data_IF_923000055557
#
_entry.id   IF_923000055557
#
_cell.length_a   1.000
_cell.length_b   1.000
_cell.length_c   1.000
_cell.angle_alpha   90.00
_cell.angle_beta   90.00
_cell.angle_gamma   90.00
#
_symmetry.space_group_name_H-M   'P 1'
#
loop_
_entity.id
_entity.type
_entity.pdbx_description
1 polymer ?
#
# COMPACT_ATOMS: atom_id res chain seq x y z
N UNK A 1 -5.51 -15.67 12.88
CA UNK A 1 -5.24 -16.67 11.67
C UNK A 1 -5.72 -15.26 10.18
N UNK A 2 -6.64 -14.94 10.51
CA UNK A 2 -6.76 -14.17 9.12
C UNK A 2 -6.46 -12.83 9.13
N UNK A 3 -5.53 -11.90 10.05
CA UNK A 3 -4.46 -11.00 10.48
C UNK A 3 -3.03 -11.53 9.50
N UNK A 4 -3.10 -12.23 10.10
CA UNK A 4 -1.12 -13.21 9.43
C UNK A 4 -1.68 -13.39 7.99
N UNK A 5 -2.66 -14.35 7.50
CA UNK A 5 -2.59 -14.40 6.00
C UNK A 5 -2.35 -13.25 5.06
N UNK A 6 -3.64 -12.23 5.95
CA UNK A 6 -3.74 -10.93 5.02
C UNK A 6 -2.65 -10.46 4.86
N UNK A 7 -1.36 -10.57 5.97
CA UNK A 7 -0.28 -9.67 5.69
C UNK A 7 0.77 -10.35 5.16
N UNK A 8 0.92 -11.83 4.92
CA UNK A 8 1.75 -12.81 3.85
C UNK A 8 0.94 -12.35 2.49
N UNK A 9 0.21 -12.37 2.32
CA UNK A 9 -0.88 -11.94 1.42
C UNK A 9 -0.42 -10.62 0.26
N UNK A 10 -0.64 -9.69 1.40
CA UNK A 10 -0.29 -8.42 0.93
C UNK A 10 0.94 -8.15 0.20
N UNK A 11 2.24 -8.74 0.67
CA UNK A 11 3.62 -8.93 -0.33
C UNK A 11 3.37 -9.30 -1.59
N UNK A 12 2.15 -10.15 -1.34
CA UNK A 12 2.04 -11.03 -3.57
C UNK A 12 1.43 -9.60 -3.91
N UNK A 13 0.98 -8.84 -3.54
CA UNK A 13 -0.53 -8.02 -4.66
C UNK A 13 0.71 -7.12 -5.16
N UNK A 14 -0.21 -7.21 -6.59
CA UNK A 14 0.96 -6.24 -7.28
C UNK A 14 0.10 -4.77 -7.18
N UNK A 15 1.08 -3.96 -7.63
CA UNK A 15 0.67 -2.64 -7.22
C UNK A 15 -0.32 -1.75 -8.71
N UNK A 16 -1.59 -3.09 -8.83
CA UNK A 16 -2.24 -2.62 -9.91
C UNK A 16 -3.35 -2.57 -9.28
N UNK A 17 -4.41 -1.47 -10.19
CA UNK A 17 -6.06 -1.37 -9.55
C UNK A 17 -6.63 -2.58 -9.36
N UNK A 18 -6.83 -2.58 -8.16
CA UNK A 18 -7.64 -4.34 -8.01
C UNK A 18 -7.37 -5.11 -7.83
N UNK A 19 -5.77 -4.87 -8.36
CA UNK A 19 -5.15 -6.41 -8.16
C UNK A 19 -4.73 -7.04 -6.59
N UNK A 20 -5.27 -6.90 -5.56
CA UNK A 20 -5.97 -7.17 -4.74
C UNK A 20 -7.41 -8.02 -4.28
N UNK A 21 -7.81 -8.09 -5.29
CA UNK A 21 -9.17 -8.82 -5.01
C UNK A 21 -8.66 -10.06 -5.17
N UNK A 22 -8.01 -10.97 -6.21
CA UNK A 22 -7.87 -11.81 -6.34
C UNK A 22 -7.50 -12.61 -5.36
N UNK A 23 -6.34 -12.15 -4.38
CA UNK A 23 -5.42 -12.60 -3.53
C UNK A 23 -6.34 -13.05 -2.22
N UNK A 24 -7.81 -11.61 -2.11
CA UNK A 24 -8.43 -11.47 -1.02
C UNK A 24 -9.46 -12.62 -1.10
N UNK A 25 -10.30 -13.38 -2.41
CA UNK A 25 -10.91 -14.33 -2.71
C UNK A 25 -9.85 -15.64 -1.82
N UNK A 26 -8.38 -15.65 -2.12
CA UNK A 26 -8.30 -17.07 -1.89
C UNK A 26 -8.00 -16.87 -0.20
N UNK A 27 -7.56 -15.76 0.54
CA UNK A 27 -7.68 -15.54 2.31
C UNK A 27 -8.90 -15.94 2.82
N UNK A 28 -10.54 -15.94 1.61
CA UNK A 28 -11.57 -15.50 1.86
C UNK A 28 -12.06 -17.39 2.26
N UNK A 29 -11.38 -17.92 1.39
CA UNK A 29 -11.39 -20.03 1.22
C UNK A 29 -10.99 -20.47 1.84
N UNK A 30 -9.58 -20.01 2.63
CA UNK A 30 -8.97 -20.54 3.42
C UNK A 30 -9.26 -20.56 4.81
N UNK A 31 -10.18 -19.63 4.89
CA UNK A 31 -11.26 -19.39 6.58
C UNK A 31 -12.39 -19.77 6.13
N UNK A 32 -13.02 -20.47 5.14
CA UNK A 32 -14.46 -20.88 4.63
C UNK A 32 -15.27 -20.00 4.50
N UNK A 33 -15.23 -19.19 4.19
CA UNK A 33 -15.65 -17.72 3.67
C UNK A 33 -16.04 -18.09 2.50
N UNK A 34 -17.20 -17.95 1.93
CA UNK A 34 -17.33 -18.34 0.43
C UNK A 34 -16.88 -16.92 -0.37
N UNK A 35 -16.20 -17.00 -1.30
CA UNK A 35 -15.50 -16.22 -2.35
C UNK A 35 -16.25 -15.28 -2.91
N UNK A 36 -17.63 -15.86 -3.51
CA UNK A 36 -18.79 -14.87 -3.71
C UNK A 36 -18.76 -13.62 -3.31
N UNK A 37 -19.06 -13.94 -1.99
CA UNK A 37 -18.81 -13.00 -0.84
C UNK A 37 -18.57 -11.69 -1.36
N UNK A 38 -17.05 -11.83 -2.05
CA UNK A 38 -16.89 -10.37 -2.90
C UNK A 38 -17.30 -9.58 -3.59
N UNK A 39 -18.14 -9.99 -4.02
CA UNK A 39 -19.24 -8.92 -4.94
C UNK A 39 -20.02 -7.58 -4.26
N UNK A 40 -19.91 -8.12 -2.99
CA UNK A 40 -20.40 -6.91 -2.11
C UNK A 40 -19.53 -5.60 -2.39
N UNK A 41 -17.98 -6.22 -1.84
CA UNK A 41 -17.32 -5.05 -1.51
C UNK A 41 -16.56 -4.71 -3.30
N UNK A 42 -17.09 -5.40 -4.10
CA UNK A 42 -16.53 -4.75 -5.49
C UNK A 42 -17.66 -3.08 -5.91
N UNK A 43 -18.43 -2.90 -4.66
CA UNK A 43 -19.43 -1.81 -5.12
C UNK A 43 -18.61 -0.45 -5.03
N UNK A 44 -17.76 -0.89 -3.49
CA UNK A 44 -17.10 0.31 -2.90
C UNK A 44 -15.07 -0.19 -3.11
N UNK A 45 -15.09 -0.95 -3.97
CA UNK A 45 -13.68 -1.09 -3.83
C UNK A 45 -13.20 0.10 -4.20
N UNK A 46 -13.42 0.43 -5.48
CA UNK A 46 -12.73 1.44 -6.08
C UNK A 46 -12.26 2.64 -5.09
N UNK A 47 -12.76 2.96 -3.88
CA UNK A 47 -12.64 4.26 -2.87
C UNK A 47 -11.79 2.81 -2.62
N UNK A 48 -11.89 2.31 -1.75
CA UNK A 48 -10.81 1.50 -1.10
C UNK A 48 -9.86 0.68 -1.40
N UNK A 49 -9.41 1.04 -2.66
CA UNK A 49 -8.35 0.69 -3.46
C UNK A 49 -7.46 1.74 -3.69
N UNK A 50 -8.06 3.13 -4.03
CA UNK A 50 -7.54 4.04 -3.52
C UNK A 50 -6.84 4.62 -2.32
N UNK A 51 -7.32 4.74 -1.30
CA UNK A 51 -7.22 4.89 0.29
C UNK A 51 -5.90 3.92 0.37
N UNK A 52 -6.28 2.38 0.01
CA UNK A 52 -5.24 1.14 -0.14
C UNK A 52 -3.70 1.91 -0.71
N UNK A 53 -3.74 2.45 -2.11
CA UNK A 53 -2.96 3.07 -2.38
C UNK A 53 -1.94 3.78 -1.81
N UNK A 54 -2.72 5.18 -1.23
CA UNK A 54 -2.15 6.36 -0.44
C UNK A 54 -1.56 6.06 0.94
N UNK A 55 -1.78 4.45 1.29
CA UNK A 55 -1.41 4.19 2.94
C UNK A 55 -0.31 3.48 2.53
N UNK A 56 -0.27 3.11 1.54
CA UNK A 56 1.01 2.22 1.04
C UNK A 56 2.01 3.15 0.65
N UNK A 57 1.86 3.85 -0.49
CA UNK A 57 2.69 5.01 -0.90
C UNK A 57 3.42 5.94 0.27
N UNK A 58 2.90 6.03 1.43
CA UNK A 58 2.57 7.12 2.58
C UNK A 58 4.02 6.18 3.37
N UNK A 59 3.83 5.02 3.52
CA UNK A 59 4.11 3.86 4.35
C UNK A 59 5.59 3.63 3.93
N UNK A 60 5.69 3.69 2.43
CA UNK A 60 7.36 3.66 1.77
C UNK A 60 7.62 4.81 1.98
N UNK A 61 7.61 5.78 1.63
CA UNK A 61 8.17 7.11 1.89
C UNK A 61 8.26 7.15 3.23
N UNK A 62 7.85 7.37 4.36
CA UNK A 62 8.06 7.03 5.67
C UNK A 62 9.16 6.21 5.86
N UNK A 63 9.02 4.86 5.82
CA UNK A 63 10.20 4.11 5.94
C UNK A 63 11.71 4.33 5.03
N UNK A 64 11.23 5.15 3.89
CA UNK A 64 12.73 5.49 3.16
C UNK A 64 13.48 6.67 3.92
N UNK A 65 12.46 7.61 4.57
CA UNK A 65 12.88 8.36 5.45
C UNK A 65 13.53 8.13 7.10
N UNK A 66 13.20 6.80 7.35
CA UNK A 66 13.45 6.54 8.69
C UNK A 66 15.11 5.93 8.17
N UNK A 67 14.84 4.45 7.54
CA UNK A 67 15.92 4.07 6.84
C UNK A 67 17.36 5.13 6.78
N UNK A 68 17.47 6.01 5.89
CA UNK A 68 17.93 6.96 5.41
C UNK A 68 18.61 7.58 6.61
N UNK A 69 17.95 8.11 7.82
CA UNK A 69 17.82 8.59 9.12
C UNK A 69 18.69 7.56 9.88
N UNK A 70 18.44 6.47 9.93
CA UNK A 70 19.06 5.22 10.90
C UNK A 70 20.35 4.95 9.99
N UNK A 71 20.68 5.29 9.25
CA UNK A 71 22.21 4.67 8.62
C UNK A 71 22.81 6.34 8.07
N UNK A 72 22.78 7.42 9.02
CA UNK A 72 23.05 8.84 8.71
C UNK A 72 23.15 8.95 7.38
N UNK A 73 22.60 8.59 6.54
CA UNK A 73 23.10 8.88 5.18
C UNK A 73 21.80 10.51 4.85
N UNK A 74 21.06 10.68 5.52
CA UNK A 74 20.25 11.60 5.27
C UNK A 74 20.32 12.69 6.55
N UNK A 75 19.86 13.98 6.17
CA UNK A 75 20.11 15.29 6.82
C UNK A 75 19.03 15.87 6.87
N UNK A 76 18.17 16.51 7.30
CA UNK A 76 16.92 17.68 7.20
C UNK A 76 17.19 19.26 6.65
N UNK A 77 18.73 19.44 6.80
CA UNK A 77 19.16 20.16 6.20
C UNK A 77 18.97 20.43 4.68
N UNK A 78 19.49 18.87 3.83
CA UNK A 78 19.29 19.02 2.89
C UNK A 78 18.09 18.94 1.94
N UNK A 79 17.04 19.28 3.06
CA UNK A 79 15.65 19.13 2.11
C UNK A 79 15.38 20.95 1.89
N UNK A 80 16.13 21.60 2.67
CA UNK A 80 16.08 23.38 2.28
C UNK A 80 17.36 23.86 1.43
N UNK A 81 17.78 22.76 1.37
CA UNK A 81 19.66 23.48 0.02
C UNK A 81 19.05 23.55 -1.56
N UNK A 82 18.06 22.51 -1.52
CA UNK A 82 17.59 22.12 -2.95
C UNK A 82 15.91 22.53 -3.24
N UNK A 83 15.92 23.08 -3.35
CA UNK A 83 14.28 22.92 -4.97
C UNK A 83 13.75 24.25 -4.86
N UNK A 84 13.71 25.09 -5.66
CA UNK A 84 12.71 26.06 -5.90
C UNK A 84 11.62 25.40 -7.11
N UNK A 85 10.43 24.80 -6.05
CA UNK A 85 9.29 24.50 -6.75
C UNK A 85 8.72 25.22 -7.99
N UNK A 86 9.17 25.96 -9.08
CA UNK A 86 8.32 26.33 -10.03
C UNK A 86 9.03 27.03 -11.20
N UNK A 87 9.77 26.41 -12.21
CA UNK A 87 9.61 26.87 -13.22
C UNK A 87 9.93 25.62 -14.44
N UNK A 88 8.95 25.03 -14.61
CA UNK A 88 9.22 24.44 -15.88
C UNK A 88 7.94 24.27 -16.03
N UNK A 89 7.26 25.24 -16.89
CA UNK A 89 5.71 24.74 -17.79
C UNK A 89 6.47 25.38 -19.01
#
# INVERSE_FOLDING_TARGET
MVLVLSVITAVGAAGVPGGSLPLLMVVLATVGVPPEGIAIILGVDRILDMCRTTINVCGDLTAAVYVARAESEWSPAALNAEAPLATAA
#
